data_IF_343907595872
#
_entry.id   IF_343907595872
#
_cell.length_a   1.000
_cell.length_b   1.000
_cell.length_c   1.000
_cell.angle_alpha   90.00
_cell.angle_beta   90.00
_cell.angle_gamma   90.00
#
_symmetry.space_group_name_H-M   'P 1'
#
loop_
_entity.id
_entity.type
_entity.pdbx_description
1 polymer ?
#
# COMPACT_ATOMS: atom_id res chain seq x y z
N UNK A 1 6.05 1.04 8.26
CA UNK A 1 4.86 2.01 8.15
C UNK A 1 5.17 3.43 7.81
N UNK A 2 5.22 4.13 7.06
CA UNK A 2 4.73 5.79 7.05
C UNK A 2 3.54 5.84 6.35
N UNK A 3 2.94 7.19 6.57
CA UNK A 3 1.51 7.52 6.34
C UNK A 3 1.90 9.05 5.78
N UNK A 4 1.41 9.38 4.50
CA UNK A 4 1.65 10.50 4.20
C UNK A 4 0.85 10.89 3.18
N UNK A 5 0.81 12.51 3.01
CA UNK A 5 -0.48 12.84 2.18
C UNK A 5 -0.38 12.94 0.70
N UNK A 6 -1.10 12.48 0.07
CA UNK A 6 -0.62 11.93 -1.50
C UNK A 6 -0.15 13.07 -2.35
N UNK A 7 -0.78 14.57 -2.35
CA UNK A 7 0.55 15.50 -2.61
C UNK A 7 1.84 15.25 -3.11
N UNK A 8 2.01 15.05 -1.48
CA UNK A 8 3.37 15.09 -1.32
C UNK A 8 4.25 13.68 -2.25
N UNK A 9 3.59 12.61 -1.79
CA UNK A 9 3.89 11.66 -2.32
C UNK A 9 4.05 11.21 -3.76
N UNK A 10 3.05 12.31 -4.26
CA UNK A 10 2.91 12.10 -5.82
C UNK A 10 4.22 13.03 -6.15
N UNK A 11 4.89 14.04 -6.04
CA UNK A 11 5.63 15.08 -6.58
C UNK A 11 7.12 13.68 -5.62
N UNK A 12 7.47 13.70 -4.47
CA UNK A 12 8.69 12.96 -4.38
C UNK A 12 8.79 11.53 -5.08
N UNK A 13 7.86 10.78 -5.20
CA UNK A 13 7.98 9.92 -6.45
C UNK A 13 7.32 9.85 -7.84
N UNK A 14 7.34 10.85 -7.91
CA UNK A 14 6.95 11.16 -9.68
C UNK A 14 7.35 9.95 -10.65
N UNK A 15 8.59 9.60 -10.59
CA UNK A 15 9.40 8.30 -11.56
C UNK A 15 9.94 6.69 -10.95
N UNK A 16 8.99 7.07 -9.90
CA UNK A 16 8.83 5.56 -8.91
C UNK A 16 7.35 4.64 -9.34
N UNK A 17 8.01 3.45 -9.06
CA UNK A 17 6.61 2.65 -9.50
C UNK A 17 6.65 2.13 -7.69
N UNK A 18 5.74 1.58 -7.39
CA UNK A 18 4.72 0.94 -6.15
C UNK A 18 3.93 -0.90 -6.53
N UNK A 19 4.27 -1.44 -5.47
CA UNK A 19 3.07 -2.74 -6.06
C UNK A 19 1.80 -1.86 -4.96
N UNK A 20 0.82 -2.07 -5.81
CA UNK A 20 -0.49 -1.77 -5.13
C UNK A 20 -1.41 -2.82 -5.03
N UNK A 21 -2.34 -3.31 -3.87
CA UNK A 21 -2.92 -4.23 -4.10
C UNK A 21 -4.38 -4.17 -4.08
N UNK A 22 -5.17 -5.59 -4.36
CA UNK A 22 -6.61 -4.95 -4.41
C UNK A 22 -7.33 -6.78 -4.00
N UNK A 23 -8.82 -6.49 -3.54
CA UNK A 23 -9.51 -7.39 -3.77
C UNK A 23 -10.61 -7.34 -4.22
N UNK A 24 -11.16 -8.42 -4.15
CA UNK A 24 -12.25 -8.71 -5.19
C UNK A 24 -13.52 -9.44 -3.98
N UNK A 25 -14.72 -8.55 -4.00
CA UNK A 25 -15.77 -9.19 -3.65
C UNK A 25 -17.00 -9.26 -4.64
N UNK A 26 -18.01 -10.15 -4.86
CA UNK A 26 -18.67 -10.31 -6.21
C UNK A 26 -18.15 -10.12 -7.46
N UNK A 27 -18.61 -8.79 -8.32
CA UNK A 27 -17.62 -8.29 -9.36
C UNK A 27 -16.98 -7.22 -9.41
N UNK A 28 -17.08 -6.77 -7.88
CA UNK A 28 -16.48 -5.66 -7.46
C UNK A 28 -14.43 -5.72 -7.15
N UNK A 29 -13.92 -5.27 -8.18
CA UNK A 29 -12.46 -4.96 -7.82
C UNK A 29 -12.03 -3.69 -7.23
N UNK A 30 -11.32 -3.37 -5.75
CA UNK A 30 -10.96 -2.32 -5.63
C UNK A 30 -9.68 -2.57 -4.78
N UNK A 31 -9.11 -1.18 -4.52
CA UNK A 31 -7.98 -1.22 -3.81
C UNK A 31 -7.75 -1.89 -2.48
N UNK A 32 -6.92 -2.12 -1.99
CA UNK A 32 -6.88 -1.93 -0.76
C UNK A 32 -6.59 -0.60 0.25
N UNK A 33 -7.18 -0.22 1.01
CA UNK A 33 -7.56 1.16 1.56
C UNK A 33 -7.88 1.17 3.01
N UNK A 34 -7.36 2.00 3.77
CA UNK A 34 -7.54 2.37 5.22
C UNK A 34 -8.11 3.35 5.70
N UNK A 35 -8.62 3.30 7.09
CA UNK A 35 -9.03 4.92 7.27
C UNK A 35 -7.96 5.12 8.25
N UNK A 36 -7.17 6.26 7.68
CA UNK A 36 -6.21 7.03 8.67
C UNK A 36 -6.10 7.33 10.10
N UNK A 37 -7.38 7.51 9.99
CA UNK A 37 -7.82 8.16 11.50
C UNK A 37 -9.33 7.70 11.92
N UNK A 38 -9.63 6.46 12.40
CA UNK A 38 -11.37 6.01 12.88
C UNK A 38 -11.87 6.81 13.39
N UNK A 39 -11.57 7.68 14.54
CA UNK A 39 -12.07 8.27 15.27
C UNK A 39 -12.64 9.71 15.07
N UNK A 40 -11.85 10.24 13.85
CA UNK A 40 -12.35 11.21 13.15
C UNK A 40 -13.36 10.87 11.84
N UNK A 41 -12.60 10.22 11.06
CA UNK A 41 -13.10 9.82 9.29
C UNK A 41 -13.77 8.39 9.69
N UNK A 42 -14.96 8.18 8.92
CA UNK A 42 -16.13 7.14 8.59
C UNK A 42 -15.80 6.73 7.55
N UNK A 43 -14.85 6.74 6.64
CA UNK A 43 -14.76 6.26 4.77
C UNK A 43 -12.83 5.95 5.00
N UNK A 44 -13.31 5.41 4.32
CA UNK A 44 -11.89 5.16 3.68
C UNK A 44 -10.71 6.20 2.82
N UNK A 45 -9.54 6.55 3.42
CA UNK A 45 -8.88 7.77 3.23
C UNK A 45 -7.45 7.41 2.43
N UNK A 46 -6.81 6.21 2.71
CA UNK A 46 -5.86 5.98 2.17
C UNK A 46 -5.71 4.90 1.53
N UNK A 47 -4.71 4.65 0.63
CA UNK A 47 -4.08 3.81 0.24
C UNK A 47 -2.92 3.08 0.16
N UNK A 48 -2.81 1.80 0.55
CA UNK A 48 -1.79 1.25 0.57
C UNK A 48 -0.75 1.13 -1.02
N UNK A 49 0.40 1.31 -0.33
CA UNK A 49 1.89 1.14 -1.27
C UNK A 49 2.88 0.22 -0.94
N UNK A 50 3.51 -0.23 -1.55
CA UNK A 50 5.39 -1.03 -1.45
C UNK A 50 5.83 -0.89 -1.87
N UNK A 51 7.34 -1.15 -2.08
CA UNK A 51 8.27 -1.14 -2.74
C UNK A 51 8.64 -2.82 -2.95
N UNK A 52 8.06 -3.30 -2.32
CA UNK A 52 8.45 -5.15 -3.01
C UNK A 52 7.08 -5.52 -3.13
N UNK A 53 7.05 -6.68 -3.93
CA UNK A 53 5.81 -7.48 -3.96
C UNK A 53 5.30 -8.30 -2.78
N UNK A 54 6.34 -8.85 -2.27
CA UNK A 54 5.90 -9.72 -1.22
C UNK A 54 5.41 -8.72 0.28
N UNK A 55 5.65 -8.24 0.49
CA UNK A 55 5.24 -7.51 1.61
C UNK A 55 4.19 -6.84 1.13
N UNK A 56 3.64 -6.29 -0.16
CA UNK A 56 2.25 -6.28 -0.80
C UNK A 56 1.23 -7.24 -0.60
N UNK A 57 1.47 -8.51 -1.50
CA UNK A 57 1.00 -9.95 -1.28
C UNK A 57 0.68 -10.24 0.09
N UNK A 58 1.90 -10.30 1.06
CA UNK A 58 1.32 -10.59 2.53
C UNK A 58 0.22 -9.96 2.95
N UNK A 59 0.23 -8.20 2.73
CA UNK A 59 -0.56 -7.61 3.49
C UNK A 59 -2.07 -7.52 3.13
N UNK A 60 -2.17 -7.88 1.78
CA UNK A 60 -3.13 -7.95 0.50
C UNK A 60 -4.41 -9.59 1.21
N UNK A 61 -3.52 -9.98 1.27
CA UNK A 61 -4.05 -11.78 1.66
C UNK A 61 -4.56 -11.33 3.18
N UNK A 62 -3.53 -11.18 3.89
CA UNK A 62 -4.04 -11.18 5.51
C UNK A 62 -5.29 -9.80 5.78
N UNK A 63 -5.15 -9.15 4.88
CA UNK A 63 -6.63 -8.08 5.25
C UNK A 63 -7.53 -9.03 4.42
N UNK A 64 -7.60 -9.77 3.31
CA UNK A 64 -8.70 -10.51 2.90
C UNK A 64 -9.19 -11.43 3.69
N UNK A 65 -7.92 -12.26 4.43
CA UNK A 65 -8.81 -13.20 5.43
C UNK A 65 -9.63 -12.82 6.48
N UNK A 66 -9.57 -11.33 6.82
CA UNK A 66 -10.52 -10.64 7.95
C UNK A 66 -11.42 -10.57 7.61
N UNK A 67 -12.16 -10.05 6.18
CA UNK A 67 -13.16 -9.87 5.54
C UNK A 67 -13.97 -11.16 4.70
N UNK A 68 -14.61 -11.83 5.84
CA UNK A 68 -15.79 -13.58 4.80
C UNK A 68 -16.39 -13.00 3.71
N UNK A 69 -16.47 -12.35 3.31
CA UNK A 69 -16.98 -12.04 1.56
C UNK A 69 -16.03 -11.51 0.64
N UNK A 70 -14.39 -11.46 1.00
CA UNK A 70 -13.21 -11.48 0.17
C UNK A 70 -13.21 -12.78 -0.70
N UNK A 71 -13.51 -12.79 -1.98
CA UNK A 71 -13.18 -14.08 -3.07
C UNK A 71 -12.01 -14.13 -3.43
N UNK A 72 -10.68 -13.06 -4.20
CA UNK A 72 -10.30 -12.86 -5.05
C UNK A 72 -8.88 -11.55 -4.18
N UNK A 73 -7.93 -11.80 -4.43
CA UNK A 73 -6.44 -10.92 -4.23
C UNK A 73 -5.91 -11.01 -5.54
N UNK A 74 -4.95 -9.30 -5.53
CA UNK A 74 -4.61 -9.82 -6.70
C UNK A 74 -3.31 -7.89 -6.46
N UNK A 75 -2.07 -8.56 -7.07
CA UNK A 75 -1.06 -7.33 -7.11
C UNK A 75 -0.79 -6.75 -7.69
N UNK A 76 -0.72 -5.69 -8.32
CA UNK A 76 -0.26 -4.93 -9.29
C UNK A 76 1.00 -3.72 -9.50
N UNK A 77 2.27 -3.63 -10.53
CA UNK A 77 3.08 -3.22 -9.81
C UNK A 77 2.68 -1.74 -10.76
N UNK A 78 2.48 -0.41 -10.26
CA UNK A 78 2.11 0.66 -10.85
C UNK A 78 2.74 1.59 -10.91
N UNK A 79 2.13 2.17 -12.16
CA UNK A 79 3.54 3.89 -12.00
C UNK A 79 2.55 4.94 -11.08
N UNK A 80 3.24 6.38 -10.85
CA UNK A 80 2.88 7.24 -9.60
C UNK A 80 1.69 7.88 -10.34
N UNK A 81 1.42 8.12 -11.98
CA UNK A 81 0.41 8.00 -12.53
C UNK A 81 -0.70 8.03 -12.42
N UNK A 82 -0.70 6.20 -12.31
CA UNK A 82 -1.79 5.22 -12.30
C UNK A 82 -2.01 5.19 -10.57
N UNK A 83 -1.26 5.78 -10.08
CA UNK A 83 -1.74 5.59 -8.25
C UNK A 83 -2.51 6.83 -8.57
N UNK A 84 -2.23 8.07 -8.86
CA UNK A 84 -3.16 9.16 -8.90
C UNK A 84 -4.19 9.33 -9.64
N UNK A 85 -4.54 8.05 -10.33
CA UNK A 85 -6.07 8.12 -10.82
C UNK A 85 -6.70 7.12 -10.06
N UNK A 86 -5.88 6.51 -9.37
CA UNK A 86 -6.82 5.33 -8.03
C UNK A 86 -7.23 6.38 -7.30
N UNK A 87 -6.44 6.81 -6.68
CA UNK A 87 -6.66 8.29 -5.78
C UNK A 87 -8.19 9.37 -5.99
N UNK A 88 -8.06 9.70 -7.13
CA UNK A 88 -8.55 10.55 -7.25
C UNK A 88 -10.28 9.61 -7.73
N UNK A 89 -10.08 8.55 -8.45
CA UNK A 89 -11.37 7.31 -8.39
C UNK A 89 -12.09 7.23 -7.17
N UNK A 90 -11.17 6.68 -6.45
CA UNK A 90 -11.47 6.29 -4.77
C UNK A 90 -12.03 7.50 -3.80
N UNK A 91 -11.11 9.02 -4.00
CA UNK A 91 -11.39 9.98 -3.30
C UNK A 91 -10.36 10.21 -2.19
N UNK A 92 -9.51 9.16 -2.04
CA UNK A 92 -8.41 9.20 -1.30
C UNK A 92 -7.33 10.03 -0.99
N UNK A 93 -6.58 10.63 0.01
CA UNK A 93 -5.85 11.79 0.55
C UNK A 93 -4.56 11.09 0.38
N UNK A 94 -4.27 10.05 1.37
CA UNK A 94 -3.23 9.46 2.23
C UNK A 94 -2.80 8.88 1.18
N UNK A 95 -1.20 8.10 1.88
CA UNK A 95 -0.62 6.87 0.99
C UNK A 95 -0.28 6.41 2.24
N UNK A 96 -0.18 4.82 2.33
CA UNK A 96 0.59 4.17 3.53
C UNK A 96 1.88 3.79 3.00
N UNK A 97 3.18 3.65 3.00
CA UNK A 97 3.91 3.26 2.48
C UNK A 97 4.23 1.93 3.19
N UNK A 98 4.05 0.61 2.81
CA UNK A 98 4.61 -0.40 3.44
C UNK A 98 6.67 -0.82 2.78
N UNK A 99 6.86 -0.48 4.13
CA UNK A 99 8.33 -0.76 4.54
C UNK A 99 8.40 -2.12 4.96
N UNK A 100 9.74 -3.12 4.31
CA UNK A 100 10.27 -3.82 5.25
C UNK A 100 10.64 -3.34 6.48
N UNK A 101 10.21 -4.24 7.33
CA UNK A 101 11.48 -3.97 9.10
C UNK A 101 12.72 -3.91 8.81
N UNK A 102 13.08 -2.92 8.49
CA UNK A 102 14.37 -2.71 8.46
C UNK A 102 15.40 -3.05 9.31
N UNK A 103 15.29 -4.42 9.80
CA UNK A 103 16.41 -5.06 10.81
C UNK A 103 17.95 -4.25 10.61
N UNK A 104 17.30 -3.41 12.01
CA UNK A 104 18.49 -2.28 12.42
C UNK A 104 19.48 -3.52 13.21
N UNK A 105 19.82 -4.16 12.93
CA UNK A 105 21.12 -5.01 13.50
C UNK A 105 21.43 -5.54 12.44
N UNK A 106 22.69 -5.15 11.63
CA UNK A 106 23.61 -6.15 10.79
C UNK A 106 23.95 -6.49 9.50
N UNK A 107 24.82 -5.89 8.76
CA UNK A 107 25.23 -6.90 7.55
C UNK A 107 25.80 -7.76 7.67
N UNK A 108 24.80 -9.14 7.52
CA UNK A 108 25.18 -10.70 7.85
C UNK A 108 26.12 -10.82 6.10
N UNK A 109 26.29 -9.41 5.58
CA UNK A 109 27.75 -9.59 5.02
C UNK A 109 29.03 -10.12 5.76
N UNK A 110 29.37 -10.93 5.71
CA UNK A 110 30.35 -11.60 6.69
C UNK A 110 31.98 -10.15 6.24
N UNK A 111 31.34 -9.24 5.93
CA UNK A 111 32.17 -8.05 6.10
C UNK A 111 32.51 -7.37 6.86
N UNK A 112 33.24 -7.45 8.12
CA UNK A 112 33.76 -6.65 9.38
C UNK A 112 33.72 -5.43 9.35
N UNK A 113 32.71 -4.45 8.80
CA UNK A 113 32.27 -2.84 8.79
C UNK A 113 32.53 -2.76 10.61
N UNK A 114 33.26 -1.92 10.67
CA UNK A 114 33.27 -0.92 11.69
C UNK A 114 32.65 0.61 11.70
#
# INVERSE_FOLDING_TARGET
>A
MELIESTSFLEESKDDMFYVGFMKTGEIWFPLCFVSNPQQNEKFDTLFVSRTYPLMAETVEDYAKKVPQMEKTFVQYLMTEEIRNLLDRYGLRNIMILEPESDSDGCGCGCGCK
#
